data_IF_549651126577
#
_entry.id   IF_549651126577
#
_cell.length_a   1.000
_cell.length_b   1.000
_cell.length_c   1.000
_cell.angle_alpha   90.00
_cell.angle_beta   90.00
_cell.angle_gamma   90.00
#
_symmetry.space_group_name_H-M   'P 1'
#
loop_
_entity.id
_entity.type
_entity.pdbx_description
1 polymer ?
#
# COMPACT_ATOMS: atom_id res chain seq x y z
N UNK A 1 9.54 -17.20 -4.41
CA UNK A 1 9.91 -16.43 -3.23
C UNK A 1 8.59 -14.69 -3.23
N UNK A 2 8.88 -14.99 -1.75
CA UNK A 2 7.80 -14.22 -1.51
C UNK A 2 7.66 -12.43 -1.97
N UNK A 3 6.91 -12.02 -2.44
CA UNK A 3 6.43 -10.68 -2.22
C UNK A 3 5.95 -9.80 -1.47
N UNK A 4 6.01 -8.68 -0.92
CA UNK A 4 5.11 -8.29 0.12
C UNK A 4 5.01 -6.60 -0.22
N UNK A 5 3.50 -6.10 -0.53
CA UNK A 5 3.32 -4.96 -0.03
C UNK A 5 3.37 -4.27 0.74
N UNK A 6 4.09 -3.06 1.23
CA UNK A 6 4.10 -3.08 2.86
C UNK A 6 4.16 -0.94 3.03
N UNK A 7 4.04 -1.21 4.16
CA UNK A 7 4.36 0.48 4.40
C UNK A 7 5.75 0.97 4.62
N UNK A 8 6.37 2.07 4.18
CA UNK A 8 7.90 2.32 4.31
C UNK A 8 7.76 3.97 5.18
N UNK A 9 8.51 4.13 6.45
CA UNK A 9 8.12 5.37 7.10
C UNK A 9 9.34 6.39 6.39
N UNK A 10 9.05 7.80 5.99
CA UNK A 10 9.62 8.49 5.77
C UNK A 10 9.36 9.51 6.57
N UNK A 11 10.01 10.84 6.64
CA UNK A 11 9.66 12.06 7.20
C UNK A 11 10.47 12.09 8.48
N UNK A 12 10.33 12.91 9.51
CA UNK A 12 10.42 13.52 10.67
C UNK A 12 10.24 12.72 11.73
N UNK A 13 10.97 13.05 12.77
CA UNK A 13 9.81 12.24 14.07
C UNK A 13 8.67 12.86 14.27
N UNK A 14 8.54 13.88 14.21
CA UNK A 14 7.14 14.48 14.47
C UNK A 14 6.20 14.63 13.44
N UNK A 15 6.72 14.64 12.04
CA UNK A 15 5.88 14.32 10.78
C UNK A 15 5.79 12.97 9.66
N UNK A 16 6.23 11.82 9.94
CA UNK A 16 5.77 10.87 9.27
C UNK A 16 4.77 10.66 8.75
N UNK A 17 5.73 10.13 7.24
CA UNK A 17 4.85 10.00 6.48
C UNK A 17 5.07 8.68 5.27
N UNK A 18 4.38 8.02 4.99
CA UNK A 18 4.62 6.49 4.30
C UNK A 18 4.07 6.37 3.05
N UNK A 19 5.31 5.31 2.04
CA UNK A 19 4.59 4.91 1.62
C UNK A 19 4.65 3.73 0.82
N UNK A 20 3.77 3.76 -0.10
CA UNK A 20 3.26 2.18 -0.08
C UNK A 20 4.46 1.35 -1.12
N UNK A 21 4.85 0.46 -0.31
CA UNK A 21 5.58 -0.17 -1.65
C UNK A 21 5.87 -1.17 -1.49
N UNK A 22 6.24 -1.91 -2.93
CA UNK A 22 6.56 -3.67 -2.93
C UNK A 22 7.99 -3.86 -2.95
N UNK A 23 8.13 -4.50 -1.68
CA UNK A 23 9.64 -5.33 -1.54
C UNK A 23 9.49 -6.74 -1.44
N UNK A 24 10.68 -7.18 -1.82
CA UNK A 24 10.94 -8.74 -1.46
C UNK A 24 10.88 -8.85 0.45
N UNK A 25 10.00 -10.19 0.49
CA UNK A 25 10.12 -9.72 1.70
C UNK A 25 11.16 -10.67 2.69
N UNK A 26 12.12 -11.10 2.05
CA UNK A 26 13.86 -11.34 2.65
C UNK A 26 14.49 -10.06 2.67
N UNK A 27 14.25 -8.72 2.14
CA UNK A 27 14.72 -7.20 2.21
C UNK A 27 14.17 -7.15 3.67
N UNK A 28 15.41 -7.32 4.82
CA UNK A 28 15.35 -6.46 6.11
C UNK A 28 15.11 -4.72 6.33
N UNK A 29 15.44 -3.83 5.32
CA UNK A 29 15.82 -2.92 5.04
C UNK A 29 14.55 -2.10 3.84
N UNK A 30 13.93 -1.18 5.06
CA UNK A 30 13.43 -0.47 4.13
C UNK A 30 13.41 0.59 2.83
N UNK A 31 14.96 0.77 2.66
CA UNK A 31 15.79 1.08 1.40
C UNK A 31 15.48 0.67 0.19
N UNK A 32 14.94 -1.06 0.35
CA UNK A 32 15.36 -1.61 -1.24
C UNK A 32 13.29 -1.83 -1.46
N UNK A 33 13.19 -1.07 -1.96
CA UNK A 33 11.49 -1.07 -2.37
C UNK A 33 11.99 -1.82 -4.32
N UNK A 34 10.73 -2.74 -4.87
CA UNK A 34 10.64 -3.19 -6.22
C UNK A 34 10.63 -1.96 -6.80
N UNK A 35 9.48 -1.42 -6.27
CA UNK A 35 8.53 0.12 -6.64
C UNK A 35 7.62 0.71 -5.75
N UNK A 36 7.62 1.76 -5.85
CA UNK A 36 6.71 2.25 -4.80
C UNK A 36 5.24 2.56 -5.56
N UNK A 37 3.97 2.45 -4.94
CA UNK A 37 2.53 2.15 -5.82
C UNK A 37 1.86 3.37 -5.37
N UNK A 38 2.39 3.87 -4.18
CA UNK A 38 1.26 4.68 -3.48
C UNK A 38 1.99 5.82 -2.24
N UNK A 39 1.03 6.67 -1.58
CA UNK A 39 1.38 6.78 -0.33
C UNK A 39 0.69 7.35 0.35
N UNK A 40 0.67 7.61 1.91
CA UNK A 40 -0.32 7.76 3.06
C UNK A 40 0.63 8.49 3.94
N UNK A 41 -0.61 9.59 4.35
CA UNK A 41 -0.25 11.13 4.88
C UNK A 41 -1.13 10.75 6.05
N UNK A 42 -0.70 10.16 7.17
CA UNK A 42 -1.82 9.79 8.43
C UNK A 42 -2.23 11.15 9.08
N UNK A 43 -1.34 12.27 9.05
CA UNK A 43 -1.75 13.34 10.08
C UNK A 43 -1.96 14.64 9.11
N UNK A 44 -2.71 14.45 7.47
CA UNK A 44 -3.47 15.36 7.11
C UNK A 44 -4.61 15.23 7.10
N UNK A 45 -5.61 16.13 7.05
CA UNK A 45 -6.87 16.19 7.18
C UNK A 45 -7.76 16.86 5.91
N UNK A 46 -8.29 15.86 5.13
CA UNK A 46 -8.05 14.37 5.46
C UNK A 46 -7.17 14.02 5.58
N UNK A 47 -6.96 12.69 6.30
CA UNK A 47 -5.99 11.65 6.08
C UNK A 47 -5.77 11.57 3.84
N UNK A 48 -4.41 11.90 3.73
CA UNK A 48 -3.97 11.42 2.32
C UNK A 48 -3.30 10.22 2.26
N UNK A 49 -4.71 9.39 1.22
CA UNK A 49 -4.20 8.11 0.70
C UNK A 49 -4.33 8.03 -0.75
N UNK A 50 -3.11 7.29 -1.18
CA UNK A 50 -2.86 7.80 -2.56
C UNK A 50 -2.48 6.37 -3.46
N UNK A 51 -3.33 5.65 -4.25
CA UNK A 51 -2.58 4.51 -4.47
C UNK A 51 -3.22 4.57 -6.15
N UNK A 52 -1.67 3.47 -6.33
CA UNK A 52 -1.90 3.50 -8.25
C UNK A 52 -2.24 2.22 -8.18
N UNK A 53 -3.62 2.57 -8.46
CA UNK A 53 -4.74 1.18 -8.51
C UNK A 53 -4.29 -0.19 -9.59
N UNK A 54 -3.82 0.33 -11.19
CA UNK A 54 -3.26 -0.65 -11.93
C UNK A 54 -1.96 -1.23 -11.43
N UNK A 55 -0.97 -0.78 -10.24
CA UNK A 55 0.22 -1.38 -10.13
C UNK A 55 -0.86 -2.12 -9.01
N UNK A 56 -1.33 -1.52 -7.96
CA UNK A 56 -1.68 -2.69 -6.81
C UNK A 56 -2.53 -3.79 -7.41
N UNK A 57 -3.01 -3.26 -8.54
CA UNK A 57 -3.83 -4.66 -9.39
C UNK A 57 -2.58 -6.10 -9.84
N UNK A 58 -2.18 -5.64 -10.51
CA UNK A 58 -1.09 -6.11 -10.81
C UNK A 58 0.04 -6.88 -9.83
N UNK A 59 0.53 -6.13 -9.30
CA UNK A 59 1.02 -6.63 -7.82
C UNK A 59 0.37 -7.78 -7.20
N UNK A 60 -0.88 -7.75 -7.19
CA UNK A 60 -1.49 -8.32 -6.27
C UNK A 60 -2.26 -9.85 -7.21
N UNK A 61 -2.31 -9.60 -8.12
CA UNK A 61 -2.24 -10.18 -9.49
C UNK A 61 -1.31 -11.97 -9.22
N UNK A 62 0.00 -11.08 -8.99
CA UNK A 62 0.99 -11.83 -9.14
C UNK A 62 1.56 -12.88 -8.19
N UNK A 63 0.52 -12.28 -6.74
CA UNK A 63 0.95 -12.88 -5.65
C UNK A 63 1.28 -12.47 -4.63
N UNK A 64 1.53 -10.81 -4.89
CA UNK A 64 2.15 -10.12 -3.64
C UNK A 64 1.76 -9.89 -2.24
N UNK A 65 1.69 -9.86 -1.44
CA UNK A 65 1.20 -9.62 0.05
C UNK A 65 0.93 -8.58 0.47
N UNK A 66 -0.26 -7.99 0.79
CA UNK A 66 -0.04 -6.77 1.86
C UNK A 66 -0.09 -7.12 3.05
N UNK A 67 0.92 -5.88 3.68
CA UNK A 67 0.48 -6.54 5.56
C UNK A 67 -0.71 -5.69 5.61
N UNK A 68 -0.90 -5.97 6.66
CA UNK A 68 -2.10 -5.58 7.93
C UNK A 68 -2.24 -3.93 7.31
N UNK A 69 -1.48 -3.27 7.64
CA UNK A 69 -1.86 -1.98 7.20
C UNK A 69 -2.09 -1.39 5.96
N UNK A 70 -1.25 -2.06 4.85
CA UNK A 70 -1.68 -1.90 3.66
C UNK A 70 -2.88 -2.51 3.10
N UNK A 71 -3.17 -3.36 3.45
CA UNK A 71 -4.71 -4.29 3.39
C UNK A 71 -5.66 -3.08 3.90
N UNK A 72 -5.60 -2.71 4.78
CA UNK A 72 -6.80 -2.03 5.59
C UNK A 72 -6.58 -0.82 4.56
N UNK A 73 -5.45 0.38 3.94
CA UNK A 73 -5.30 1.15 3.09
C UNK A 73 -6.24 0.43 1.59
N UNK A 74 -6.02 -1.00 1.16
CA UNK A 74 -6.11 -0.70 0.16
C UNK A 74 -7.93 -1.04 0.25
N UNK A 75 -8.14 -1.47 1.37
CA UNK A 75 -10.25 -1.56 1.49
C UNK A 75 -10.39 -0.12 1.42
N UNK A 76 -9.94 0.88 1.89
CA UNK A 76 -10.49 2.29 1.92
C UNK A 76 -10.25 2.47 0.21
N UNK A 77 -9.66 2.42 -0.71
CA UNK A 77 -9.32 2.98 -1.88
C UNK A 77 -10.32 1.86 -2.55
N UNK A 78 -10.77 1.28 -1.85
CA UNK A 78 -11.42 -0.04 -2.89
C UNK A 78 -10.81 -1.29 -3.84
N UNK A 79 -9.33 -1.08 -3.65
CA UNK A 79 -8.57 -1.86 -4.59
C UNK A 79 -8.87 -3.03 -3.84
N UNK A 80 -8.65 -3.09 -2.94
CA UNK A 80 -8.63 -4.71 -2.12
C UNK A 80 -10.21 -5.23 -2.86
N UNK A 81 -11.35 -4.72 -2.69
CA UNK A 81 -12.48 -5.15 -2.80
C UNK A 81 -12.32 -5.36 -4.27
N UNK A 82 -11.85 -4.70 -5.06
CA UNK A 82 -11.56 -5.20 -6.84
C UNK A 82 -10.54 -6.07 -7.31
N UNK A 83 -9.86 -6.37 -6.55
CA UNK A 83 -9.18 -7.33 -6.66
C UNK A 83 -9.72 -8.79 -6.06
N UNK A 84 -10.50 -8.88 -5.48
CA UNK A 84 -11.27 -10.27 -4.87
C UNK A 84 -12.59 -10.33 -5.21
N UNK A 85 -12.62 -9.14 -6.06
CA UNK A 85 -14.43 -9.29 -6.75
C UNK A 85 -15.28 -9.11 -5.64
N UNK A 86 -15.18 -8.55 -4.78
CA UNK A 86 -15.85 -7.91 -3.96
C UNK A 86 -16.62 -6.77 -3.59
N UNK A 87 -18.03 -6.59 -3.33
CA UNK A 87 -18.73 -5.34 -3.67
C UNK A 87 -17.95 -3.94 -2.60
N UNK A 88 -18.45 -2.69 -3.15
CA UNK A 88 -17.41 -1.90 -2.36
C UNK A 88 -16.11 -1.27 -3.51
N UNK A 89 -15.92 -1.65 -4.42
CA UNK A 89 -14.68 -1.34 -5.34
C UNK A 89 -14.14 -0.18 -5.25
N UNK A 90 -15.64 1.04 -4.93
CA UNK A 90 -15.60 2.19 -5.15
C UNK A 90 -14.56 2.82 -3.72
N UNK A 91 -14.60 1.87 -2.92
CA UNK A 91 -13.84 2.83 -1.29
C UNK A 91 -14.29 2.91 -0.75
N UNK A 92 -14.32 3.74 0.20
CA UNK A 92 -14.68 5.19 1.48
C UNK A 92 -14.05 6.13 0.90
N UNK A 93 -13.53 6.66 0.36
CA UNK A 93 -12.47 7.94 0.40
C UNK A 93 -13.61 8.75 0.08
#
# INVERSE_FOLDING_TARGET
MAVKIKLMRLGKIRQPYYRIVVADARSRRSGRAIETIGKYHPKNEPSLIEVDSERAQYWLGVGAQPTEPVQHLLEVTGDWQKFKGLPGAEGTL
#
